data_IF_255747073154
#
_entry.id   IF_255747073154
#
_cell.length_a   1.000
_cell.length_b   1.000
_cell.length_c   1.000
_cell.angle_alpha   90.00
_cell.angle_beta   90.00
_cell.angle_gamma   90.00
#
_symmetry.space_group_name_H-M   'P 1'
#
loop_
_entity.id
_entity.type
_entity.pdbx_description
1 polymer ?
#
# COMPACT_ATOMS: atom_id res chain seq x y z
N UNK A 1 14.35 17.78 17.42
CA UNK A 1 12.65 17.54 17.28
C UNK A 1 12.69 17.05 16.03
N UNK A 2 13.30 17.29 14.90
CA UNK A 2 13.67 16.28 13.67
C UNK A 2 14.05 15.20 13.55
N UNK A 3 14.06 14.63 14.60
CA UNK A 3 14.91 13.13 14.70
C UNK A 3 13.44 12.53 14.98
N UNK A 4 13.19 12.49 16.13
CA UNK A 4 11.68 11.91 16.46
C UNK A 4 10.42 12.16 15.76
N UNK A 5 10.26 12.90 15.54
CA UNK A 5 9.33 13.49 14.01
C UNK A 5 9.12 12.93 12.71
N UNK A 6 10.50 12.12 12.51
CA UNK A 6 10.85 11.23 11.34
C UNK A 6 9.46 10.33 10.92
N UNK A 7 9.44 9.79 11.80
CA UNK A 7 8.12 8.93 11.52
C UNK A 7 6.41 9.50 11.26
N UNK A 8 6.65 10.42 11.94
CA UNK A 8 5.30 10.97 11.02
C UNK A 8 4.89 11.70 9.84
N UNK A 9 4.09 10.54 9.35
CA UNK A 9 3.09 11.23 7.69
C UNK A 9 1.71 11.65 8.06
N UNK A 10 2.29 12.91 7.33
CA UNK A 10 0.90 13.54 6.77
C UNK A 10 0.54 13.39 5.55
N UNK A 11 1.13 13.01 4.54
CA UNK A 11 0.20 12.65 3.41
C UNK A 11 0.46 11.14 3.22
N UNK A 12 -0.71 10.58 2.62
CA UNK A 12 -1.23 9.04 2.55
C UNK A 12 -1.40 8.77 0.32
N UNK A 13 -0.96 7.98 -0.19
CA UNK A 13 -1.33 7.28 -1.43
C UNK A 13 -1.77 6.19 -1.55
N UNK A 14 -3.15 6.09 -1.79
CA UNK A 14 -3.64 4.58 -2.11
C UNK A 14 -4.06 4.44 -3.43
N UNK A 15 -3.95 2.93 -3.59
CA UNK A 15 -4.48 2.94 -5.24
C UNK A 15 -5.97 2.76 -4.88
N UNK A 16 -6.45 2.82 -6.38
CA UNK A 16 -7.94 2.37 -6.15
C UNK A 16 -8.04 1.05 -7.24
N UNK A 17 -8.08 -0.27 -7.24
CA UNK A 17 -8.88 -0.87 -8.46
C UNK A 17 -10.30 -1.15 -8.68
N UNK A 18 -9.94 -1.08 -9.88
CA UNK A 18 -11.89 -1.28 -10.20
C UNK A 18 -11.78 -2.86 -11.19
N UNK A 19 -12.61 -3.77 -10.10
CA UNK A 19 -12.88 -5.23 -10.70
C UNK A 19 -14.28 -5.93 -10.97
N UNK A 20 -14.18 -5.71 -12.20
CA UNK A 20 -15.61 -6.19 -12.75
C UNK A 20 -15.88 -7.78 -12.37
N UNK A 21 -17.27 -8.25 -12.78
CA UNK A 21 -17.78 -9.53 -12.51
C UNK A 21 -17.20 -10.85 -13.15
N UNK A 22 -16.14 -11.35 -12.39
CA UNK A 22 -15.23 -12.48 -12.93
C UNK A 22 -13.73 -12.16 -13.40
N UNK A 23 -13.24 -11.03 -13.43
CA UNK A 23 -12.05 -10.67 -13.37
C UNK A 23 -10.87 -11.25 -12.35
N UNK A 24 -9.87 -12.16 -12.40
CA UNK A 24 -9.17 -12.98 -11.31
C UNK A 24 -7.57 -13.23 -11.85
N UNK A 25 -7.01 -12.21 -13.00
CA UNK A 25 -6.18 -11.65 -13.14
C UNK A 25 -5.64 -10.59 -12.82
N UNK A 26 -3.97 -10.09 -13.00
CA UNK A 26 -3.55 -9.09 -12.74
C UNK A 26 -3.78 -8.11 -13.98
N UNK A 27 -3.78 -8.47 -15.07
CA UNK A 27 -3.96 -7.97 -16.29
C UNK A 27 -5.29 -7.60 -16.48
N UNK A 28 -6.63 -8.52 -16.20
CA UNK A 28 -7.65 -8.14 -16.19
C UNK A 28 -8.01 -6.72 -15.31
N UNK A 29 -7.68 -6.74 -14.41
CA UNK A 29 -7.40 -5.95 -12.79
C UNK A 29 -7.02 -4.13 -13.80
N UNK A 30 -6.02 -4.29 -14.02
CA UNK A 30 -5.57 -3.12 -14.96
C UNK A 30 -5.82 -2.56 -15.79
N UNK A 31 -6.06 -3.57 -17.04
CA UNK A 31 -6.65 -3.47 -18.21
C UNK A 31 -8.07 -2.94 -18.68
N UNK A 32 -8.80 -3.03 -17.03
CA UNK A 32 -9.97 -1.84 -17.41
C UNK A 32 -9.96 -0.72 -18.10
N UNK A 33 -10.02 -0.30 -19.01
CA UNK A 33 -10.14 1.29 -19.89
C UNK A 33 -11.24 2.24 -19.21
N UNK A 34 -12.41 2.17 -18.26
CA UNK A 34 -13.36 2.85 -18.28
C UNK A 34 -13.65 1.68 -17.21
N UNK A 35 -14.31 3.09 -16.13
CA UNK A 35 -15.32 2.61 -14.83
C UNK A 35 -16.64 2.81 -15.06
N UNK A 36 -17.61 2.14 -14.22
CA UNK A 36 -18.81 2.10 -14.05
C UNK A 36 -19.65 3.37 -13.37
N UNK A 37 -20.60 4.30 -13.21
CA UNK A 37 -21.34 5.03 -12.20
C UNK A 37 -20.88 4.77 -10.88
N UNK A 38 -21.63 3.78 -10.72
CA UNK A 38 -21.58 3.12 -9.27
C UNK A 38 -20.17 3.47 -8.40
N UNK A 39 -18.75 3.05 -9.09
CA UNK A 39 -17.32 3.45 -8.56
C UNK A 39 -17.06 5.10 -8.86
N UNK A 40 -17.82 5.48 -9.78
CA UNK A 40 -17.83 7.34 -9.93
C UNK A 40 -18.59 8.11 -9.03
N UNK A 41 -19.67 7.46 -8.59
CA UNK A 41 -20.37 7.80 -7.31
C UNK A 41 -19.81 7.80 -5.88
N UNK A 42 -18.73 6.69 -5.63
CA UNK A 42 -18.01 6.18 -4.64
C UNK A 42 -16.97 6.96 -4.68
N UNK A 43 -16.50 7.30 -5.86
CA UNK A 43 -15.35 8.48 -6.16
C UNK A 43 -15.61 9.68 -5.65
N UNK A 44 -16.44 10.04 -5.86
CA UNK A 44 -17.25 11.08 -5.45
C UNK A 44 -17.27 11.42 -4.19
N UNK A 45 -17.30 10.34 -3.45
CA UNK A 45 -18.12 10.39 -2.17
C UNK A 45 -16.88 10.20 -1.03
N UNK A 46 -15.57 9.24 -1.46
CA UNK A 46 -14.55 9.45 -0.81
C UNK A 46 -13.52 10.85 -0.72
N UNK A 47 -13.53 11.70 -1.92
CA UNK A 47 -12.70 12.74 -2.23
C UNK A 47 -13.29 13.74 -3.30
N UNK A 48 -12.45 14.69 -3.38
CA UNK A 48 -12.81 15.40 -4.35
C UNK A 48 -11.79 15.07 -6.02
N UNK A 49 -12.87 15.70 -7.08
CA UNK A 49 -11.80 15.69 -8.10
C UNK A 49 -11.34 16.68 -8.41
N UNK A 50 -9.93 16.13 -8.82
CA UNK A 50 -8.74 17.32 -9.14
C UNK A 50 -8.01 17.29 -10.49
N UNK A 51 -7.53 18.64 -10.87
CA UNK A 51 -6.85 18.45 -12.19
C UNK A 51 -5.53 18.02 -11.64
N UNK A 52 -4.89 17.01 -12.50
CA UNK A 52 -3.51 17.11 -11.91
C UNK A 52 -2.38 18.44 -12.60
N UNK A 53 -3.08 18.69 -13.67
CA UNK A 53 -2.03 19.78 -14.21
C UNK A 53 -1.93 20.99 -13.12
N UNK A 54 -0.84 21.42 -12.54
CA UNK A 54 -1.20 22.90 -11.91
C UNK A 54 -1.10 22.47 -10.86
N UNK A 55 -1.67 21.09 -10.49
CA UNK A 55 -2.09 21.15 -8.74
C UNK A 55 -1.18 21.38 -7.55
N UNK A 56 -1.69 22.20 -6.57
CA UNK A 56 -0.91 22.31 -5.76
C UNK A 56 -0.96 21.45 -4.36
N UNK A 57 -1.56 20.67 -4.32
CA UNK A 57 -1.64 19.71 -2.78
C UNK A 57 -0.79 18.72 -3.20
N UNK A 58 -0.62 17.80 -2.29
CA UNK A 58 0.29 16.24 -2.39
C UNK A 58 -0.44 15.71 -3.37
N UNK A 59 0.65 15.58 -4.29
CA UNK A 59 0.52 14.69 -5.34
C UNK A 59 0.74 13.03 -5.74
N UNK A 60 1.09 12.58 -4.72
CA UNK A 60 1.31 11.45 -4.53
C UNK A 60 2.37 10.11 -6.00
N UNK A 61 3.08 11.26 -6.24
CA UNK A 61 3.75 10.91 -7.18
C UNK A 61 3.53 10.94 -8.51
N UNK A 62 2.30 11.51 -8.51
CA UNK A 62 1.32 11.70 -10.12
C UNK A 62 2.03 12.83 -10.57
N UNK A 63 2.32 13.06 -12.15
CA UNK A 63 2.54 14.04 -12.80
C UNK A 63 1.34 15.58 -12.95
N UNK A 64 2.43 16.53 -12.39
CA UNK A 64 1.44 18.09 -12.22
C UNK A 64 1.47 18.51 -13.58
N UNK A 65 2.72 18.21 -14.11
CA UNK A 65 3.17 19.21 -15.40
C UNK A 65 3.15 18.43 -17.04
N UNK A 66 3.60 17.70 -16.99
CA UNK A 66 3.06 17.20 -18.54
C UNK A 66 1.88 15.96 -18.69
N UNK A 67 1.24 16.07 -17.85
CA UNK A 67 0.38 15.30 -18.09
C UNK A 67 0.22 13.39 -17.77
N UNK A 68 1.22 12.81 -17.85
CA UNK A 68 1.84 11.70 -18.30
C UNK A 68 0.75 10.20 -17.43
N UNK A 69 0.46 11.01 -16.24
CA UNK A 69 -0.49 10.16 -15.54
C UNK A 69 -1.33 10.29 -15.57
N UNK A 70 -2.13 10.71 -16.40
CA UNK A 70 -3.63 11.40 -16.63
C UNK A 70 -4.43 12.56 -16.43
N UNK A 71 -5.14 13.05 -16.85
CA UNK A 71 -5.71 14.53 -16.91
C UNK A 71 -6.45 14.98 -15.08
N UNK A 72 -6.94 13.46 -14.48
CA UNK A 72 -7.34 14.27 -12.99
C UNK A 72 -7.06 13.17 -12.34
N UNK A 73 -7.37 13.07 -11.03
CA UNK A 73 -7.31 12.27 -10.05
C UNK A 73 -8.31 12.81 -8.67
N UNK A 74 -8.79 11.36 -7.98
CA UNK A 74 -9.40 12.24 -6.52
C UNK A 74 -8.32 12.27 -5.58
N UNK A 75 -8.93 13.69 -4.81
CA UNK A 75 -7.68 14.02 -3.42
C UNK A 75 -8.78 14.42 -2.37
N UNK A 76 -8.27 14.19 -1.48
CA UNK A 76 -8.97 14.48 -0.01
C UNK A 76 -8.06 14.90 0.69
N UNK A 77 -8.29 16.27 1.76
CA UNK A 77 -7.89 16.47 3.45
C UNK A 77 -8.83 15.75 4.20
N UNK A 78 -8.37 14.82 5.30
CA UNK A 78 -8.79 14.04 6.43
C UNK A 78 -8.00 14.27 7.80
N UNK A 79 -8.31 14.98 8.55
CA UNK A 79 -7.71 15.11 10.00
C UNK A 79 -6.16 15.51 9.84
N UNK A 80 -6.29 16.66 8.90
CA UNK A 80 -4.98 17.59 8.80
C UNK A 80 -3.89 16.53 7.89
N UNK A 81 -4.35 15.99 7.33
CA UNK A 81 -3.63 14.66 6.38
C UNK A 81 -4.02 14.91 5.40
N UNK A 82 -3.12 14.83 3.85
CA UNK A 82 -3.44 14.61 2.41
C UNK A 82 -3.73 13.23 2.02
N UNK A 83 -4.54 13.29 1.29
CA UNK A 83 -4.57 11.79 0.63
C UNK A 83 -4.61 12.00 -0.81
N UNK A 84 -4.04 11.27 -1.52
CA UNK A 84 -4.14 11.27 -3.12
C UNK A 84 -4.49 9.80 -3.36
N UNK A 85 -5.35 10.01 -4.49
CA UNK A 85 -5.53 8.64 -4.85
C UNK A 85 -5.30 7.88 -5.93
N UNK A 86 -4.82 6.80 -6.74
CA UNK A 86 -4.58 6.35 -7.67
C UNK A 86 -5.04 5.59 -8.10
N UNK A 87 -6.08 5.80 -9.06
CA UNK A 87 -7.60 5.18 -9.52
C UNK A 87 -6.62 4.75 -10.88
N UNK A 88 -6.74 3.18 -11.01
CA UNK A 88 -6.76 2.89 -12.02
C UNK A 88 -7.25 2.72 -13.73
N UNK A 89 -8.65 3.09 -13.75
CA UNK A 89 -9.14 3.62 -14.74
C UNK A 89 -8.75 5.40 -14.89
N UNK A 90 -8.17 6.11 -14.16
CA UNK A 90 -8.04 7.52 -14.51
C UNK A 90 -6.15 7.23 -15.09
N UNK A 91 -5.38 6.54 -14.77
CA UNK A 91 -4.30 6.49 -15.15
C UNK A 91 -4.00 6.44 -16.64
N UNK A 92 -3.31 6.69 -17.53
CA UNK A 92 -3.54 6.31 -19.00
C UNK A 92 -3.31 4.70 -19.07
N UNK A 93 -3.90 4.62 -20.28
CA UNK A 93 -4.23 2.93 -20.63
C UNK A 93 -3.06 2.77 -22.10
N UNK A 94 -1.96 2.13 -21.71
CA UNK A 94 -1.14 1.64 -22.91
C UNK A 94 -1.61 0.84 -24.07
N UNK A 95 -2.08 0.64 -25.15
CA UNK A 95 -2.07 -0.24 -26.24
C UNK A 95 -1.04 -1.45 -26.26
N UNK A 96 -1.21 -2.57 -26.00
CA UNK A 96 -0.23 -3.74 -26.56
C UNK A 96 0.80 -3.83 -25.51
N UNK A 97 0.53 -2.84 -23.95
CA UNK A 97 1.18 -3.52 -22.81
C UNK A 97 -0.27 -4.23 -21.79
N UNK A 98 -0.09 -5.52 -21.72
CA UNK A 98 -1.19 -6.51 -21.06
C UNK A 98 -0.68 -6.26 -19.49
N UNK A 99 0.12 -5.72 -19.51
CA UNK A 99 0.55 -5.66 -17.56
C UNK A 99 0.17 -4.08 -17.15
N UNK A 100 0.28 -3.20 -18.44
CA UNK A 100 -0.49 -2.13 -17.87
C UNK A 100 0.92 -1.09 -16.80
N UNK A 101 2.09 -1.46 -17.26
CA UNK A 101 3.25 -1.10 -15.93
C UNK A 101 3.22 0.70 -15.83
N UNK A 102 2.70 1.13 -16.66
CA UNK A 102 2.36 2.54 -15.95
C UNK A 102 1.51 2.44 -15.22
N UNK A 103 0.25 1.98 -14.90
CA UNK A 103 -0.46 1.81 -13.57
C UNK A 103 0.06 1.24 -12.52
N UNK A 104 0.34 0.03 -13.31
CA UNK A 104 0.95 -0.91 -12.04
C UNK A 104 2.47 0.00 -11.42
N UNK A 105 3.06 1.06 -11.94
CA UNK A 105 4.30 1.58 -11.26
C UNK A 105 3.57 2.80 -10.54
N UNK A 106 2.45 3.10 -10.19
CA UNK A 106 1.74 4.12 -9.13
C UNK A 106 1.07 3.07 -8.31
N UNK A 107 0.15 2.10 -8.69
CA UNK A 107 -0.75 1.79 -7.65
C UNK A 107 0.31 0.21 -7.05
N UNK A 108 1.03 -0.31 -7.74
CA UNK A 108 1.77 -1.24 -7.45
C UNK A 108 2.94 -0.93 -6.47
N UNK A 109 3.40 0.66 -6.17
CA UNK A 109 4.13 0.96 -4.96
C UNK A 109 3.52 1.78 -3.71
N UNK A 110 1.97 1.78 -3.94
CA UNK A 110 1.47 1.77 -2.93
C UNK A 110 1.11 0.25 -1.78
N UNK A 111 1.32 0.91 -0.37
CA UNK A 111 1.19 0.33 0.78
C UNK A 111 -0.10 -0.76 0.74
N UNK A 112 -1.31 0.68 0.11
CA UNK A 112 -2.55 0.16 1.03
C UNK A 112 -3.46 0.46 -0.58
N UNK A 113 -4.25 -0.30 -0.83
CA UNK A 113 -4.88 -0.24 -1.96
C UNK A 113 -6.87 -0.18 -1.58
N UNK A 114 -7.49 0.15 -2.42
CA UNK A 114 -9.19 -0.31 -2.33
C UNK A 114 -9.31 -1.03 -3.88
N UNK A 115 -9.70 -1.98 -3.31
CA UNK A 115 -10.37 -2.93 -4.61
C UNK A 115 -12.07 -2.67 -4.90
N UNK A 116 -12.24 -2.02 -5.55
CA UNK A 116 -13.66 -1.97 -5.62
C UNK A 116 -14.64 -2.80 -6.78
N UNK A 117 -15.47 -3.36 -6.21
CA UNK A 117 -16.22 -4.63 -7.27
C UNK A 117 -17.36 -4.21 -7.32
N UNK A 118 -17.87 -4.53 -8.73
CA UNK A 118 -19.30 -4.35 -9.24
C UNK A 118 -20.22 -5.06 -8.64
N UNK A 119 -19.63 -6.30 -8.90
CA UNK A 119 -20.25 -7.68 -8.05
C UNK A 119 -19.43 -8.15 -7.61
N UNK A 120 -19.89 -9.44 -6.43
CA UNK A 120 -19.23 -10.01 -5.73
C UNK A 120 -18.38 -11.03 -6.33
N UNK A 121 -17.24 -10.81 -6.59
CA UNK A 121 -15.94 -11.60 -7.56
C UNK A 121 -14.69 -12.36 -6.08
N UNK A 122 -14.09 -13.26 -6.06
CA UNK A 122 -13.15 -13.67 -5.07
C UNK A 122 -12.00 -12.76 -5.87
N UNK A 123 -11.51 -11.79 -4.06
CA UNK A 123 -10.10 -11.26 -4.57
C UNK A 123 -9.25 -11.86 -3.33
N UNK A 124 -7.98 -12.54 -3.38
CA UNK A 124 -6.78 -12.26 -2.82
C UNK A 124 -5.75 -11.67 -3.09
N UNK A 125 -4.87 -11.16 -1.97
CA UNK A 125 -3.45 -10.19 -2.61
C UNK A 125 -2.79 -10.89 -2.94
N UNK A 126 -2.32 -11.93 -3.94
CA UNK A 126 -1.65 -12.90 -4.63
C UNK A 126 -2.15 -12.81 -6.05
N UNK A 127 -3.31 -12.33 -6.36
CA UNK A 127 -4.19 -11.82 -7.71
C UNK A 127 -2.86 -10.61 -8.11
N UNK A 128 -2.16 -9.63 -7.46
CA UNK A 128 -1.55 -8.45 -7.64
C UNK A 128 0.02 -8.89 -7.56
N UNK A 129 0.83 -8.93 -8.02
CA UNK A 129 2.01 -9.21 -8.01
C UNK A 129 2.89 -7.73 -7.67
N UNK A 130 3.03 -7.51 -6.20
CA UNK A 130 3.79 -6.22 -5.67
C UNK A 130 4.27 -6.76 -4.20
N UNK A 131 5.33 -5.72 -4.47
CA UNK A 131 6.33 -5.97 -3.37
C UNK A 131 6.06 -4.83 -2.48
N UNK A 132 5.04 -4.16 -1.94
CA UNK A 132 4.87 -3.06 -1.56
C UNK A 132 3.37 -3.09 -1.07
N UNK A 133 2.42 -3.72 -1.80
CA UNK A 133 1.34 -3.92 -1.55
C UNK A 133 1.01 -4.81 -0.69
N UNK A 134 0.33 -4.66 1.05
CA UNK A 134 0.05 -5.18 1.98
C UNK A 134 -0.86 -5.58 2.62
N UNK A 135 -1.77 -4.49 2.05
CA UNK A 135 -3.28 -4.74 2.43
C UNK A 135 -4.25 -3.97 1.67
N UNK A 136 -5.37 -4.55 1.71
CA UNK A 136 -6.37 -4.20 0.65
C UNK A 136 -7.41 -4.11 1.27
N UNK A 137 -8.55 -3.04 1.15
CA UNK A 137 -9.83 -2.80 1.26
C UNK A 137 -11.05 -2.59 0.70
N UNK A 138 -11.45 -4.23 0.07
CA UNK A 138 -12.79 -4.50 -0.58
C UNK A 138 -13.96 -3.54 -0.42
N UNK A 139 -13.93 -3.27 -1.64
CA UNK A 139 -15.66 -2.29 -1.86
C UNK A 139 -16.91 -3.04 -2.36
N UNK A 140 -17.61 -3.63 -1.85
CA UNK A 140 -18.73 -3.60 -3.03
C UNK A 140 -20.04 -2.68 -2.90
N UNK A 141 -20.95 -2.07 -3.88
CA UNK A 141 -21.87 -1.73 -3.59
C UNK A 141 -22.91 -3.15 -3.72
N UNK A 142 -23.92 -2.42 -2.37
CA UNK A 142 -25.39 -3.20 -3.08
C UNK A 142 -26.26 -2.46 -3.88
N UNK A 143 -26.60 -3.43 -4.74
CA UNK A 143 -27.99 -2.52 -5.35
C UNK A 143 -29.25 -2.59 -5.10
N UNK A 144 -29.54 -2.19 -4.44
CA UNK A 144 -31.13 -2.06 -3.67
C UNK A 144 -31.57 -0.70 -4.07
N UNK A 145 -33.12 -1.23 -4.71
CA UNK A 145 -33.87 -0.18 -5.64
C UNK A 145 -34.21 0.54 -4.61
N UNK A 146 -34.02 0.90 -3.22
CA UNK A 146 -34.23 2.11 -2.59
C UNK A 146 -32.72 3.33 -2.22
N UNK A 147 -32.69 3.95 -2.73
CA UNK A 147 -31.86 5.17 -1.78
C UNK A 147 -32.24 4.81 -0.51
N UNK A 148 -30.65 5.35 -0.10
CA UNK A 148 -29.27 5.26 -0.14
C UNK A 148 -28.53 4.42 -0.64
N UNK A 149 -27.88 4.05 -1.58
CA UNK A 149 -26.58 3.79 -1.84
C UNK A 149 -25.89 3.03 -0.37
N UNK A 150 -25.66 1.61 -0.19
CA UNK A 150 -24.81 0.82 0.73
C UNK A 150 -23.52 0.46 0.26
N UNK A 151 -22.70 0.16 0.84
CA UNK A 151 -21.34 -0.70 0.79
C UNK A 151 -20.82 -1.82 1.23
N UNK A 152 -20.47 -2.80 1.33
CA UNK A 152 -20.19 -4.24 2.00
C UNK A 152 -18.60 -3.61 1.80
N UNK A 153 -17.99 -3.93 2.82
CA UNK A 153 -16.56 -3.74 3.05
C UNK A 153 -16.29 -4.83 3.47
N UNK A 154 -15.01 -5.37 2.97
CA UNK A 154 -14.09 -6.63 3.46
C UNK A 154 -12.57 -5.67 3.75
N UNK A 155 -11.90 -6.92 4.50
CA UNK A 155 -10.02 -6.42 4.46
C UNK A 155 -9.25 -8.19 3.71
N UNK A 156 -8.46 -7.68 2.96
CA UNK A 156 -7.71 -8.72 2.56
C UNK A 156 -6.13 -8.31 2.76
N UNK A 157 -5.22 -8.76 3.49
CA UNK A 157 -4.11 -8.52 3.90
C UNK A 157 -3.08 -9.79 4.02
N UNK A 158 -1.25 -9.36 3.76
CA UNK A 158 -0.62 -10.51 4.09
C UNK A 158 -0.69 -10.99 5.54
N UNK A 159 -0.24 -11.98 5.85
CA UNK A 159 -0.59 -12.59 7.04
C UNK A 159 0.45 -12.23 7.95
N UNK A 160 1.36 -11.11 7.77
CA UNK A 160 2.36 -10.15 8.60
C UNK A 160 1.41 -8.73 9.32
N UNK A 161 0.46 -8.54 8.68
CA UNK A 161 -0.43 -7.25 9.05
C UNK A 161 -0.84 -7.58 10.02
N UNK A 162 -0.46 -6.87 11.37
CA UNK A 162 -1.65 -7.12 12.17
C UNK A 162 -3.21 -6.28 12.40
N UNK A 163 -3.83 -6.87 12.88
CA UNK A 163 -5.28 -5.99 12.88
C UNK A 163 -5.26 -4.92 13.25
N UNK A 164 -6.48 -4.14 12.46
CA UNK A 164 -6.49 -2.48 13.04
C UNK A 164 -7.59 -1.89 12.93
N UNK A 165 -7.95 -0.78 13.71
CA UNK A 165 -9.03 0.14 13.60
C UNK A 165 -9.42 0.57 12.62
N UNK A 166 -10.89 0.69 12.40
CA UNK A 166 -11.60 0.63 13.01
C UNK A 166 -12.72 -0.37 12.78
N UNK A 167 -12.96 -1.41 13.52
CA UNK A 167 -13.53 -2.50 13.50
C UNK A 167 -14.58 -2.81 11.90
N UNK A 168 -14.88 -3.28 11.57
CA UNK A 168 -16.15 -4.09 10.54
C UNK A 168 -16.97 -3.80 11.20
N UNK A 169 -18.31 -2.99 11.24
CA UNK A 169 -19.57 -3.32 11.93
C UNK A 169 -19.87 -4.90 11.39
N UNK A 170 -20.99 -5.41 12.90
CA UNK A 170 -21.47 -6.58 12.26
C UNK A 170 -22.22 -6.34 11.13
N UNK A 171 -22.87 -5.40 10.97
CA UNK A 171 -23.98 -5.01 9.85
C UNK A 171 -22.87 -4.64 8.71
N UNK A 172 -22.43 -5.67 7.40
CA UNK A 172 -21.70 -6.00 7.24
C UNK A 172 -22.33 -4.50 5.79
N UNK A 173 -22.88 -3.99 5.82
CA UNK A 173 -23.46 -2.78 4.88
C UNK A 173 -23.19 -1.44 6.02
N UNK A 174 -22.94 -1.04 5.28
CA UNK A 174 -22.57 0.62 5.09
C UNK A 174 -23.18 1.72 4.90
N UNK A 175 -23.97 2.37 4.98
CA UNK A 175 -24.63 3.68 4.24
C UNK A 175 -23.86 4.58 3.24
N UNK A 176 -23.78 4.77 2.24
CA UNK A 176 -22.94 5.97 1.92
C UNK A 176 -23.02 6.94 1.97
N UNK A 177 -22.13 8.18 2.61
CA UNK A 177 -22.01 9.57 3.13
C UNK A 177 -20.70 9.86 4.12
N UNK A 178 -20.97 10.94 4.82
CA UNK A 178 -19.70 11.28 5.48
C UNK A 178 -19.10 10.24 6.54
N UNK A 179 -20.63 9.53 7.68
CA UNK A 179 -20.08 8.19 7.85
C UNK A 179 -19.34 7.43 7.54
N UNK A 180 -19.55 6.88 6.36
CA UNK A 180 -18.63 5.83 5.73
C UNK A 180 -17.13 6.14 5.07
N UNK A 181 -17.88 7.86 4.70
CA UNK A 181 -15.88 8.30 4.22
C UNK A 181 -15.11 8.43 5.46
N UNK A 182 -15.74 8.63 6.59
CA UNK A 182 -14.77 8.93 7.82
C UNK A 182 -14.37 7.44 8.25
N UNK A 183 -15.43 6.49 8.36
CA UNK A 183 -14.88 5.31 8.27
C UNK A 183 -13.77 4.70 7.60
N UNK A 184 -13.89 4.51 6.26
CA UNK A 184 -13.12 4.40 4.92
C UNK A 184 -11.58 4.64 5.03
N UNK A 185 -11.68 6.24 5.04
CA UNK A 185 -10.53 7.21 5.39
C UNK A 185 -9.65 6.51 6.83
N UNK A 186 -10.23 6.72 7.83
CA UNK A 186 -9.51 6.66 9.06
C UNK A 186 -9.23 4.95 8.69
N UNK A 187 -9.48 3.93 8.23
CA UNK A 187 -9.60 2.41 7.65
C UNK A 187 -8.69 2.30 7.03
N UNK A 188 -7.80 3.14 6.17
CA UNK A 188 -7.03 3.06 4.59
C UNK A 188 -5.83 3.51 5.70
N UNK A 189 -5.62 4.24 6.65
CA UNK A 189 -4.54 5.27 7.24
C UNK A 189 -3.99 4.25 8.19
N UNK A 190 -4.87 3.49 9.04
CA UNK A 190 -4.43 2.38 10.18
C UNK A 190 -4.05 1.34 9.72
N UNK A 191 -4.77 0.96 8.34
CA UNK A 191 -3.98 -0.31 7.38
C UNK A 191 -2.71 0.09 7.17
N UNK A 192 -2.58 1.68 6.66
CA UNK A 192 -1.01 1.67 6.35
C UNK A 192 -0.21 1.78 7.62
N UNK A 193 -0.41 2.61 8.41
CA UNK A 193 0.12 1.88 9.90
C UNK A 193 0.40 0.80 10.20
N UNK A 194 -1.07 0.02 10.06
CA UNK A 194 -0.57 -1.75 10.10
C UNK A 194 0.76 -2.17 9.46
N UNK A 195 0.57 -2.14 8.14
CA UNK A 195 1.76 -2.28 7.28
C UNK A 195 3.04 -2.14 7.61
N UNK A 196 3.41 -0.80 8.40
CA UNK A 196 4.61 -0.51 8.66
C UNK A 196 5.31 -1.65 9.98
N UNK A 197 4.45 -2.51 10.49
CA UNK A 197 4.96 -3.12 11.77
C UNK A 197 4.50 -4.84 10.86
N UNK A 198 4.27 -5.03 9.35
CA UNK A 198 4.90 -6.24 8.99
C UNK A 198 6.75 -6.25 8.34
N UNK A 199 7.05 -7.46 8.38
CA UNK A 199 8.41 -7.87 8.48
C UNK A 199 8.90 -6.79 7.84
N UNK A 200 8.73 -6.92 6.28
CA UNK A 200 9.08 -6.02 5.23
C UNK A 200 9.56 -4.60 6.13
N UNK A 201 8.46 -4.63 6.41
CA UNK A 201 8.07 -2.40 5.92
C UNK A 201 8.93 -2.71 7.49
N UNK A 202 8.97 -2.90 8.65
CA UNK A 202 9.48 -3.06 9.91
C UNK A 202 11.07 -3.30 9.78
N UNK A 203 11.83 -4.01 9.47
CA UNK A 203 13.06 -4.09 8.64
C UNK A 203 13.84 -2.79 7.79
N UNK A 204 13.08 -2.33 7.16
CA UNK A 204 13.41 -1.29 6.51
C UNK A 204 13.73 -0.09 7.37
N UNK A 205 12.14 0.07 8.38
CA UNK A 205 12.39 1.01 9.48
C UNK A 205 13.31 1.22 10.38
N UNK A 206 13.83 -0.20 10.60
CA UNK A 206 14.84 -0.35 11.56
C UNK A 206 16.21 0.34 11.19
N UNK A 207 16.72 -0.26 10.15
CA UNK A 207 17.41 0.35 9.24
C UNK A 207 17.92 1.82 9.28
N UNK A 208 16.65 2.71 8.43
CA UNK A 208 16.52 3.63 8.99
C UNK A 208 16.33 4.74 10.03
N UNK A 209 16.24 4.15 10.90
CA UNK A 209 16.08 5.09 12.41
C UNK A 209 17.48 4.51 12.73
N UNK A 210 18.27 3.48 12.57
CA UNK A 210 19.67 3.44 13.38
C UNK A 210 20.06 4.33 12.48
N UNK A 211 20.54 4.40 11.09
CA UNK A 211 21.11 5.53 10.11
C UNK A 211 20.90 6.61 10.90
N UNK A 212 19.80 7.07 10.98
CA UNK A 212 19.30 8.50 11.40
C UNK A 212 20.02 8.77 12.52
N UNK A 213 19.69 7.54 13.84
CA UNK A 213 20.20 8.20 14.96
C UNK A 213 22.06 7.83 15.51
N UNK A 214 22.72 7.40 14.46
CA UNK A 214 24.05 7.72 13.89
C UNK A 214 24.33 8.90 13.80
N UNK A 215 23.41 9.36 12.51
CA UNK A 215 24.23 10.58 12.17
C UNK A 215 23.52 11.85 13.07
N UNK A 216 22.70 11.52 14.01
CA UNK A 216 22.11 12.49 15.06
C UNK A 216 23.20 12.51 16.07
N UNK A 217 23.87 11.17 16.50
CA UNK A 217 24.71 11.41 17.43
C UNK A 217 26.09 11.29 17.20
N UNK A 218 26.61 11.20 16.36
CA UNK A 218 27.80 12.01 15.37
C UNK A 218 28.11 13.60 15.45
N UNK A 219 26.60 14.10 15.00
CA UNK A 219 26.34 15.91 15.07
C UNK A 219 26.52 16.50 16.03
N UNK A 220 25.33 15.77 17.51
CA UNK A 220 25.67 15.98 18.82
C UNK A 220 27.07 16.03 19.15
N UNK A 221 28.00 14.80 18.96
CA UNK A 221 28.98 14.68 19.44
C UNK A 221 29.76 15.89 18.95
N UNK A 222 30.50 15.77 17.67
CA UNK A 222 30.92 17.20 16.95
C UNK A 222 30.68 18.59 17.78
N UNK A 223 29.71 18.83 17.78
CA UNK A 223 29.12 20.18 18.17
C UNK A 223 29.47 19.93 20.07
N UNK A 224 29.42 19.08 20.64
CA UNK A 224 30.16 19.77 21.89
C UNK A 224 31.32 19.38 22.18
N UNK A 225 31.86 18.63 21.38
CA UNK A 225 33.52 18.76 21.32
C UNK A 225 34.06 20.51 20.98
N UNK A 226 33.33 20.62 19.64
CA UNK A 226 33.46 22.27 19.80
C UNK A 226 32.94 23.03 20.94
N UNK A 227 31.76 23.16 21.06
CA UNK A 227 31.47 23.63 22.57
C UNK A 227 32.55 24.03 24.14
N UNK A 228 32.83 22.97 24.28
CA UNK A 228 33.69 22.91 25.06
C UNK A 228 35.59 23.26 24.43
N UNK A 229 35.63 23.61 23.73
CA UNK A 229 36.91 23.58 22.97
C UNK A 229 38.04 22.54 23.02
N UNK A 230 37.46 21.42 22.64
CA UNK A 230 37.51 20.93 22.78
C UNK A 230 37.89 19.97 21.42
N UNK A 231 37.99 20.55 20.46
CA UNK A 231 37.84 20.16 18.84
C UNK A 231 39.84 20.60 18.62
N UNK A 232 40.61 19.61 18.53
CA UNK A 232 42.22 19.92 17.72
C UNK A 232 41.47 21.24 16.80
N UNK A 233 42.51 21.99 17.04
CA UNK A 233 42.67 22.93 15.86
C UNK A 233 43.84 22.26 15.14
N UNK A 234 43.64 21.49 14.49
CA UNK A 234 44.96 21.25 13.40
C UNK A 234 44.76 22.28 12.64
N UNK A 235 46.15 23.15 12.41
CA UNK A 235 46.40 23.86 11.96
C UNK A 235 45.74 25.08 10.90
N UNK A 236 46.49 26.84 11.56
CA UNK A 236 46.41 27.54 10.97
C UNK A 236 47.33 27.48 9.68
N UNK A 237 46.56 27.98 8.88
CA UNK A 237 46.63 28.78 7.66
C UNK A 237 45.40 29.68 7.40
N UNK A 238 45.76 31.20 7.34
CA UNK A 238 45.33 32.04 7.50
C UNK A 238 45.06 32.09 5.96
N UNK A 239 43.86 32.45 5.26
CA UNK A 239 42.88 33.28 4.34
C UNK A 239 41.21 33.01 4.16
N UNK A 240 40.81 33.98 4.15
CA UNK A 240 39.58 33.97 3.27
C UNK A 240 38.25 33.54 3.92
N UNK A 241 37.85 34.44 4.37
CA UNK A 241 35.76 34.68 4.22
C UNK A 241 34.98 33.88 3.54
N UNK A 242 34.04 32.74 4.24
CA UNK A 242 32.72 32.49 3.24
C UNK A 242 32.01 31.98 4.68
N UNK A 243 31.08 32.70 4.41
CA UNK A 243 29.66 32.70 4.77
C UNK A 243 29.25 31.32 5.83
N UNK A 244 28.41 31.54 7.02
CA UNK A 244 28.03 30.88 7.45
C UNK A 244 26.58 30.38 7.01
N UNK A 245 27.09 28.93 7.07
CA UNK A 245 25.66 28.09 5.97
C UNK A 245 25.45 26.76 6.40
N UNK A 246 24.74 25.91 7.01
CA UNK A 246 23.66 24.59 6.56
C UNK A 246 24.44 23.58 7.37
N UNK A 247 24.34 23.35 8.42
CA UNK A 247 24.48 21.92 9.66
C UNK A 247 23.00 21.50 9.07
N UNK A 248 21.86 21.85 8.22
CA UNK A 248 20.62 21.44 8.22
C UNK A 248 20.35 20.39 7.65
N UNK A 249 21.31 19.93 6.46
CA UNK A 249 21.38 19.56 4.96
C UNK A 249 21.63 17.94 5.16
N UNK A 250 22.38 17.46 5.60
CA UNK A 250 22.98 15.88 5.63
C UNK A 250 21.76 15.23 6.09
N UNK A 251 21.11 14.97 7.60
CA UNK A 251 19.85 14.43 7.86
C UNK A 251 18.44 15.01 7.40
N UNK A 252 18.26 16.23 6.90
CA UNK A 252 17.14 16.27 5.60
C UNK A 252 17.32 15.34 4.66
N UNK A 253 18.68 15.23 4.00
CA UNK A 253 19.18 14.22 2.68
C UNK A 253 18.68 12.83 2.71
N UNK A 254 19.12 12.67 4.06
CA UNK A 254 19.03 11.15 4.32
C UNK A 254 16.74 11.21 4.63
N UNK A 255 16.57 11.68 5.49
CA UNK A 255 15.02 11.29 5.10
C UNK A 255 14.22 11.88 4.40
N UNK A 256 15.01 12.53 3.40
CA UNK A 256 14.22 12.74 2.07
C UNK A 256 14.46 11.26 0.99
N UNK A 257 15.89 10.87 1.23
CA UNK A 257 16.31 9.30 0.55
C UNK A 257 15.26 8.53 0.89
N UNK A 258 14.57 8.49 2.23
CA UNK A 258 14.52 6.82 2.74
C UNK A 258 12.46 7.31 2.04
N UNK A 259 12.31 8.96 2.78
CA UNK A 259 11.03 9.39 2.25
C UNK A 259 10.67 9.11 0.91
N UNK A 260 11.68 8.88 0.37
CA UNK A 260 11.60 8.99 -1.65
C UNK A 260 12.05 7.16 -1.83
N UNK A 261 12.72 6.53 -0.94
CA UNK A 261 12.70 4.98 -1.29
C UNK A 261 11.22 4.18 -1.02
N UNK A 262 10.57 4.92 -0.17
CA UNK A 262 9.30 5.01 0.39
C UNK A 262 7.88 5.39 -0.33
N UNK A 263 8.58 6.14 -0.99
CA UNK A 263 7.81 6.87 -1.76
C UNK A 263 7.72 6.89 -3.65
N UNK A 264 8.88 5.65 -3.46
CA UNK A 264 8.89 5.33 -5.18
C UNK A 264 9.32 6.32 -6.29
N UNK A 265 10.10 7.64 -6.07
CA UNK A 265 10.68 8.61 -7.31
C UNK A 265 10.99 7.78 -8.58
N UNK A 266 10.54 6.87 -9.49
CA UNK A 266 10.32 7.58 -10.85
C UNK A 266 11.58 7.70 -11.25
N UNK A 267 12.86 7.26 -11.68
CA UNK A 267 13.57 8.24 -12.71
C UNK A 267 13.06 8.25 -14.54
N UNK A 268 13.20 9.12 -14.80
CA UNK A 268 12.47 8.89 -16.25
C UNK A 268 14.04 9.02 -16.88
N UNK A 269 13.83 7.67 -18.23
CA UNK A 269 15.27 8.14 -18.82
C UNK A 269 14.18 8.11 -20.26
N UNK A 270 14.31 9.19 -20.65
CA UNK A 270 14.31 9.38 -22.32
C UNK A 270 15.33 8.90 -23.08
N UNK A 271 15.02 7.65 -23.49
CA UNK A 271 16.03 7.38 -24.80
C UNK A 271 15.38 8.12 -25.87
N UNK A 272 16.13 9.42 -26.68
CA UNK A 272 16.26 9.97 -27.66
C UNK A 272 16.69 8.91 -29.03
N UNK A 273 15.89 8.75 -29.61
CA UNK A 273 16.02 8.06 -31.03
C UNK A 273 17.19 8.67 -31.94
N UNK A 274 18.49 7.81 -32.37
CA UNK A 274 19.47 7.99 -33.24
C UNK A 274 19.31 6.78 -34.57
N UNK A 275 19.32 6.95 -35.65
CA UNK A 275 19.42 6.01 -36.23
C UNK A 275 20.68 5.39 -36.44
N UNK A 276 20.60 3.77 -36.89
CA UNK A 276 21.72 3.17 -37.42
C UNK A 276 21.07 1.43 -38.11
N UNK A 277 21.54 1.28 -39.06
CA UNK A 277 21.34 -0.03 -39.99
C UNK A 277 21.89 -0.85 -39.67
N UNK A 278 21.72 -2.37 -39.83
CA UNK A 278 22.51 -3.32 -39.66
C UNK A 278 21.87 -4.67 -39.62
N UNK A 279 21.83 -5.65 -39.87
CA UNK A 279 21.18 -7.33 -40.11
C UNK A 279 21.77 -8.11 -39.37
N UNK A 280 20.83 -9.20 -38.88
CA UNK A 280 21.40 -9.99 -38.30
C UNK A 280 20.61 -11.36 -37.71
N UNK A 281 20.65 -12.56 -38.74
CA UNK A 281 19.76 -13.99 -38.39
C UNK A 281 20.26 -14.64 -37.44
N UNK A 282 19.47 -15.47 -36.67
CA UNK A 282 19.37 -16.64 -36.37
C UNK A 282 19.12 -17.19 -34.60
N UNK A 283 18.07 -17.89 -34.59
CA UNK A 283 17.88 -18.99 -33.51
C UNK A 283 18.67 -19.39 -31.63
N UNK A 284 17.34 -19.98 -31.87
CA UNK A 284 16.98 -21.15 -31.13
C UNK A 284 17.16 -20.97 -29.78
N UNK A 285 17.15 -21.58 -28.02
CA UNK A 285 17.41 -22.85 -27.36
C UNK A 285 16.45 -22.49 -25.98
N UNK A 286 15.70 -23.72 -26.06
CA UNK A 286 14.77 -23.89 -24.55
C UNK A 286 15.10 -24.57 -23.86
N UNK A 287 14.12 -24.58 -22.91
CA UNK A 287 14.46 -26.00 -21.49
C UNK A 287 14.27 -25.15 -20.23
N UNK A 288 13.34 -25.62 -18.98
CA UNK A 288 14.11 -25.97 -17.94
C UNK A 288 13.06 -25.18 -16.76
N UNK A 289 11.95 -25.80 -16.09
CA UNK A 289 11.61 -25.80 -14.61
C UNK A 289 12.23 -25.51 -13.80
N UNK A 290 11.65 -24.97 -12.53
CA UNK A 290 11.96 -25.39 -11.59
C UNK A 290 11.04 -24.55 -10.58
N UNK A 291 9.95 -25.86 -9.53
CA UNK A 291 9.21 -24.88 -8.79
C UNK A 291 9.37 -24.49 -7.98
N UNK A 292 9.14 -23.79 -6.48
CA UNK A 292 8.86 -23.11 -5.30
C UNK A 292 7.28 -23.27 -4.91
N UNK A 293 7.52 -23.90 -3.87
CA UNK A 293 6.76 -24.58 -2.57
C UNK A 293 5.80 -23.01 -2.61
N UNK A 294 4.24 -23.76 -2.63
CA UNK A 294 3.33 -23.28 -1.55
C UNK A 294 3.42 -22.44 -0.09
N UNK A 295 3.03 -22.08 0.43
CA UNK A 295 2.94 -21.23 1.99
C UNK A 295 1.80 -21.54 2.21
N UNK A 296 1.22 -21.79 2.87
CA UNK A 296 -0.50 -21.54 3.30
C UNK A 296 -1.09 -20.49 3.50
N UNK A 297 -2.28 -20.12 3.24
CA UNK A 297 -3.17 -19.26 3.47
C UNK A 297 -3.62 -19.51 4.43
N UNK A 298 -4.42 -18.19 5.37
CA UNK A 298 -5.69 -18.77 5.97
C UNK A 298 -6.43 -17.52 6.26
N UNK A 299 -8.21 -18.19 5.60
CA UNK A 299 -9.01 -17.17 6.16
C UNK A 299 -9.21 -16.74 7.33
N UNK A 300 -9.58 -15.63 7.97
CA UNK A 300 -9.81 -15.59 9.57
C UNK A 300 -11.63 -15.35 9.07
N UNK A 301 -12.14 -16.41 9.56
CA UNK A 301 -13.57 -16.68 10.11
C UNK A 301 -13.42 -15.78 11.52
N UNK A 302 -14.00 -14.67 11.90
CA UNK A 302 -14.42 -14.10 13.01
C UNK A 302 -16.13 -14.86 13.22
N UNK A 303 -15.87 -16.06 14.22
CA UNK A 303 -16.94 -15.97 15.14
C UNK A 303 -16.60 -15.89 16.46
N UNK A 304 -17.79 -15.40 16.99
CA UNK A 304 -17.67 -15.34 18.19
C UNK A 304 -18.21 -16.34 19.38
N UNK A 305 -17.61 -16.41 20.47
CA UNK A 305 -17.99 -17.24 21.56
C UNK A 305 -17.76 -16.95 23.06
N UNK A 306 -18.42 -16.42 23.60
CA UNK A 306 -18.15 -15.61 24.74
C UNK A 306 -17.75 -16.72 25.91
N UNK A 307 -17.58 -15.66 26.78
CA UNK A 307 -16.57 -16.23 27.88
C UNK A 307 -17.77 -16.42 29.30
N UNK A 308 -18.12 -18.32 28.92
CA UNK A 308 -18.95 -17.94 30.74
C UNK A 308 -17.99 -19.08 31.45
N UNK A 309 -16.88 -18.78 32.98
CA UNK A 309 -16.64 -19.50 33.52
C UNK A 309 -17.42 -20.83 33.78
N UNK A 310 -17.12 -21.81 34.22
CA UNK A 310 -17.02 -22.45 35.84
C UNK A 310 -15.23 -22.64 36.13
N UNK A 311 -15.73 -23.12 37.29
CA UNK A 311 -14.75 -23.43 38.41
C UNK A 311 -14.34 -25.20 38.94
N UNK A 312 -13.08 -25.27 38.89
CA UNK A 312 -12.56 -26.31 40.15
C UNK A 312 -12.74 -27.75 39.80
N UNK A 313 -11.52 -28.37 39.63
CA UNK A 313 -11.06 -29.56 41.01
C UNK A 313 -10.95 -30.73 39.92
N UNK A 314 -9.66 -31.84 40.22
CA UNK A 314 -9.37 -33.08 40.42
C UNK A 314 -9.39 -33.92 39.33
N UNK A 315 -8.12 -34.29 39.20
CA UNK A 315 -7.81 -35.84 39.20
C UNK A 315 -8.33 -36.83 37.92
N UNK A 316 -6.77 -37.52 36.84
CA UNK A 316 -7.01 -38.99 37.28
C UNK A 316 -6.17 -39.12 35.43
N UNK A 317 -4.97 -40.08 35.87
CA UNK A 317 -4.17 -40.87 34.85
C UNK A 317 -5.02 -41.90 34.03
N UNK A 318 -4.84 -42.07 33.24
CA UNK A 318 -4.67 -43.64 32.22
C UNK A 318 -4.53 -43.30 30.69
N UNK A 319 -3.37 -43.55 30.39
CA UNK A 319 -3.13 -45.29 29.48
C UNK A 319 -3.79 -45.05 27.87
N UNK A 320 -3.12 -45.20 27.03
CA UNK A 320 -2.53 -45.68 25.77
C UNK A 320 -3.87 -46.42 25.32
N UNK A 321 -3.80 -45.92 23.74
CA UNK A 321 -3.97 -46.99 22.58
C UNK A 321 -3.80 -46.35 20.97
N UNK A 322 -2.64 -47.05 20.20
CA UNK A 322 -2.24 -47.02 18.78
C UNK A 322 -3.05 -46.70 17.70
N UNK A 323 -3.57 -46.24 16.96
CA UNK A 323 -3.37 -46.29 15.61
C UNK A 323 -4.38 -45.92 14.76
N UNK A 324 -4.52 -45.87 13.21
CA UNK A 324 -4.81 -44.45 12.98
C UNK A 324 -5.99 -44.89 11.60
N UNK A 325 -6.96 -43.43 11.53
CA UNK A 325 -7.98 -43.49 10.76
C UNK A 325 -7.90 -42.53 9.96
N UNK A 326 -7.09 -43.04 8.34
CA UNK A 326 -7.67 -42.45 6.71
C UNK A 326 -8.96 -41.63 6.64
N UNK A 327 -8.87 -40.39 6.86
CA UNK A 327 -10.13 -39.69 6.55
C UNK A 327 -9.49 -38.40 5.34
N UNK A 328 -10.36 -39.30 4.26
CA UNK A 328 -10.36 -38.06 2.85
C UNK A 328 -11.69 -36.68 3.44
N UNK A 329 -11.69 -35.56 3.10
CA UNK A 329 -12.20 -34.71 3.22
C UNK A 329 -11.46 -33.61 1.89
N UNK A 330 -11.82 -33.95 0.90
CA UNK A 330 -12.80 -32.71 0.26
C UNK A 330 -13.05 -31.44 0.08
N UNK A 331 -12.97 -31.27 -1.39
CA UNK A 331 -13.10 -29.61 -1.85
C UNK A 331 -14.91 -29.34 -1.08
N UNK A 332 -14.89 -28.54 -0.82
CA UNK A 332 -16.75 -27.74 -0.93
C UNK A 332 -16.35 -25.85 -1.11
N UNK A 333 -16.82 -26.25 -3.05
CA UNK A 333 -17.24 -24.88 -3.13
C UNK A 333 -18.76 -24.40 -2.76
N UNK A 334 -18.89 -23.43 -1.86
CA UNK A 334 -20.04 -23.12 -1.17
C UNK A 334 -20.98 -22.19 -2.58
N UNK A 335 -22.14 -23.03 -3.39
CA UNK A 335 -23.27 -22.74 -3.70
C UNK A 335 -23.92 -21.92 -2.71
N UNK A 336 -24.75 -20.74 -2.84
CA UNK A 336 -25.65 -20.19 -2.20
C UNK A 336 -26.98 -20.32 -3.26
N UNK A 337 -28.04 -20.83 -2.89
CA UNK A 337 -29.22 -20.94 -3.84
C UNK A 337 -30.30 -19.66 -3.33
N UNK A 338 -31.59 -19.54 -4.57
CA UNK A 338 -31.95 -18.35 -4.55
C UNK A 338 -33.27 -18.94 -3.80
N UNK A 339 -33.39 -18.03 -2.72
CA UNK A 339 -35.25 -17.44 -2.75
C UNK A 339 -35.78 -16.04 -1.71
#
# INVERSE_FOLDING_TARGET
MSYDEHVLTHNFKFGVIYQKKGQTSEEELFGNRTHSPALDEFLNTIGDRVQLKDFKGFRGGLDTTHCQTGAESVYTRFNGKEVMFHISTLLPYTEGDSQQLQRKRHIGNDIVAIVFQEENTPFVPDMIASHFLHCFIVVQPVTSSSEPTKYKVSVAARKDVPRFNPVIPSSTEIVSGAEFREFLLTKLINAEFACYKAEKFATLGHRTRSSLLESLYHDLHKRNLELLGLTVSGSATMTGSASSGSGKESSSRLLDSVKRAFSGKTRTASQETMAGLGGGVATSGGGGSTGKKLNGLATVGEDEKGIGSPVGTDTAFLADTKAPIIRNTNLYALRVCSR
#
